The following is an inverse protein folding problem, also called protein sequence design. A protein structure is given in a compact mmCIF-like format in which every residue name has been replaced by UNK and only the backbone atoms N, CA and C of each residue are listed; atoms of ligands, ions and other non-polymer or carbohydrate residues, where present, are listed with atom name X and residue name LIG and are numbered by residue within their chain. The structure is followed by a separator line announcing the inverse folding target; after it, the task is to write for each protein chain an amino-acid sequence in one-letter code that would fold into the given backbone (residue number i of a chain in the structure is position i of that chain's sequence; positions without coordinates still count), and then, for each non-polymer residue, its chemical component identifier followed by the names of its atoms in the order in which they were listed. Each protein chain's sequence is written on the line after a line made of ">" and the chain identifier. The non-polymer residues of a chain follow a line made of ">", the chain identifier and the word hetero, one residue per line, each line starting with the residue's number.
data_IF_942755124906
#
_entry.id   IF_942755124906
#
_cell.length_a   1.000
_cell.length_b   1.000
_cell.length_c   1.000
_cell.angle_alpha   90.00
_cell.angle_beta   90.00
_cell.angle_gamma   90.00
#
_symmetry.space_group_name_H-M   'P 1'
#
loop_
_entity.id
_entity.type
_entity.pdbx_description
1 polymer ?
#
# COMPACT_ATOMS: atom_id res chain seq x y z
N UNK A 1 -4.11 9.39 -21.52
CA UNK A 1 -4.21 8.54 -22.99
C UNK A 1 -2.65 9.26 -23.90
N UNK A 2 -2.48 8.66 -24.89
CA UNK A 2 -1.45 9.32 -26.05
C UNK A 2 -1.97 10.60 -26.17
N UNK A 3 -3.21 10.96 -26.65
CA UNK A 3 -3.94 12.06 -26.78
C UNK A 3 -3.90 13.05 -25.70
N UNK A 4 -4.25 13.02 -24.66
CA UNK A 4 -4.04 14.04 -23.44
C UNK A 4 -2.74 14.22 -23.17
N UNK A 5 -1.54 13.64 -23.13
CA UNK A 5 -0.28 13.98 -23.09
C UNK A 5 0.44 14.91 -24.18
N UNK A 6 -0.66 15.20 -25.25
CA UNK A 6 -0.27 15.89 -26.66
C UNK A 6 -0.40 17.38 -26.33
N UNK A 7 -1.31 17.58 -25.91
CA UNK A 7 -2.14 18.90 -25.21
C UNK A 7 -1.07 19.90 -25.15
N UNK A 8 -1.29 21.46 -25.76
CA UNK A 8 -0.42 22.07 -25.57
C UNK A 8 -0.85 22.66 -23.75
N UNK A 9 0.52 23.60 -23.32
CA UNK A 9 0.05 24.49 -22.09
C UNK A 9 -1.13 24.70 -22.08
N UNK A 10 -1.67 26.06 -23.25
CA UNK A 10 -2.85 26.67 -23.22
C UNK A 10 -3.90 25.52 -23.85
N UNK A 11 -3.86 24.45 -24.64
CA UNK A 11 -5.12 23.94 -24.43
C UNK A 11 -5.23 22.34 -23.49
N UNK A 12 -4.26 22.50 -22.86
CA UNK A 12 -4.33 21.86 -21.25
C UNK A 12 -5.43 22.72 -20.05
N UNK A 13 -4.80 23.97 -20.34
CA UNK A 13 -5.41 24.97 -19.02
C UNK A 13 -7.14 25.15 -20.29
N UNK A 14 -7.41 26.12 -20.81
CA UNK A 14 -8.46 26.21 -21.63
C UNK A 14 -9.54 24.99 -21.89
N UNK A 15 -8.88 24.19 -22.54
CA UNK A 15 -10.24 23.07 -22.69
C UNK A 15 -10.38 22.02 -21.71
N UNK A 16 -9.17 21.38 -21.46
CA UNK A 16 -9.11 20.87 -20.16
C UNK A 16 -9.60 20.94 -18.61
N UNK A 17 -8.73 22.09 -18.17
CA UNK A 17 -8.53 22.41 -17.01
C UNK A 17 -9.83 23.56 -17.06
N UNK A 18 -9.75 24.45 -17.25
CA UNK A 18 -11.05 25.62 -17.41
C UNK A 18 -12.29 25.02 -17.91
N UNK A 19 -12.33 24.44 -18.91
CA UNK A 19 -13.36 24.13 -20.01
C UNK A 19 -14.60 22.77 -19.13
N UNK A 20 -13.83 21.94 -18.19
CA UNK A 20 -13.95 20.53 -17.78
C UNK A 20 -14.22 21.01 -16.67
N UNK A 21 -13.32 21.60 -15.51
CA UNK A 21 -13.89 21.87 -13.98
C UNK A 21 -14.28 23.19 -13.72
N UNK A 22 -14.15 24.64 -14.32
CA UNK A 22 -14.53 25.77 -14.05
C UNK A 22 -13.78 25.82 -12.64
N UNK A 23 -12.46 25.67 -12.22
CA UNK A 23 -12.08 26.00 -11.25
C UNK A 23 -12.41 27.55 -10.47
N UNK A 24 -12.29 27.27 -9.22
CA UNK A 24 -12.48 28.77 -8.83
C UNK A 24 -10.81 29.04 -8.49
N UNK A 25 -9.66 27.82 -7.71
CA UNK A 25 -9.00 27.87 -6.77
C UNK A 25 -7.67 26.39 -7.92
N UNK A 26 -6.94 26.68 -7.92
CA UNK A 26 -5.76 25.55 -8.74
C UNK A 26 -4.57 26.06 -7.49
N UNK A 27 -4.79 24.36 -6.94
CA UNK A 27 -3.35 24.32 -6.12
C UNK A 27 -2.46 23.82 -6.83
N UNK A 28 -1.01 23.71 -6.79
CA UNK A 28 0.03 22.96 -6.90
C UNK A 28 1.20 23.07 -6.20
N UNK A 29 2.22 22.03 -6.23
CA UNK A 29 3.54 21.89 -5.69
C UNK A 29 4.64 22.85 -6.70
N UNK A 30 5.40 23.29 -6.24
CA UNK A 30 6.32 23.92 -6.38
C UNK A 30 7.07 23.25 -8.25
N UNK A 31 7.24 21.93 -8.14
CA UNK A 31 7.80 21.52 -9.09
C UNK A 31 6.79 20.83 -10.87
N UNK A 32 5.68 21.52 -9.68
CA UNK A 32 4.47 20.92 -10.87
C UNK A 32 4.59 21.34 -12.40
N UNK A 33 4.11 20.73 -13.32
CA UNK A 33 4.74 20.60 -15.17
C UNK A 33 3.61 20.43 -15.90
N UNK A 34 3.13 20.57 -16.51
CA UNK A 34 1.54 20.04 -17.77
C UNK A 34 2.19 20.07 -18.74
N UNK A 35 1.10 19.86 -19.93
CA UNK A 35 1.16 19.87 -20.95
C UNK A 35 2.44 19.72 -21.72
N UNK A 36 1.94 19.11 -23.28
CA UNK A 36 3.19 18.90 -23.99
C UNK A 36 5.03 18.90 -23.43
N UNK A 37 5.60 17.75 -23.11
CA UNK A 37 6.88 18.11 -23.10
C UNK A 37 7.27 18.62 -21.71
N UNK A 38 6.33 18.84 -20.74
CA UNK A 38 6.74 19.56 -19.44
C UNK A 38 6.35 21.06 -19.59
N UNK A 39 6.06 22.01 -20.92
CA UNK A 39 6.39 23.53 -21.30
C UNK A 39 5.28 23.93 -19.81
N UNK A 40 4.20 23.49 -19.76
CA UNK A 40 3.34 24.63 -18.56
C UNK A 40 4.05 24.11 -17.41
N UNK A 41 3.60 25.42 -16.86
CA UNK A 41 4.32 26.39 -15.40
C UNK A 41 3.73 26.60 -15.19
N UNK A 42 3.80 27.05 -13.59
CA UNK A 42 2.78 27.86 -12.34
C UNK A 42 2.83 29.31 -13.04
N UNK A 43 3.94 29.66 -14.07
CA UNK A 43 3.57 30.99 -14.22
C UNK A 43 2.81 31.39 -15.74
N UNK A 44 2.20 30.19 -16.53
CA UNK A 44 1.27 29.51 -17.37
C UNK A 44 -0.19 29.86 -16.61
N UNK A 45 -0.06 28.69 -15.38
CA UNK A 45 -1.38 28.86 -14.65
C UNK A 45 -1.67 30.31 -13.97
N UNK A 46 -0.78 31.15 -13.67
CA UNK A 46 -1.03 32.53 -12.81
C UNK A 46 -1.20 33.34 -14.08
N UNK A 47 -0.85 33.60 -15.10
CA UNK A 47 -1.51 34.57 -16.26
C UNK A 47 -3.02 33.77 -16.93
N UNK A 48 -3.25 32.74 -16.89
CA UNK A 48 -4.63 31.98 -17.06
C UNK A 48 -5.24 32.38 -15.95
N UNK A 49 -5.04 32.36 -14.88
CA UNK A 49 -6.27 32.44 -13.42
C UNK A 49 -6.11 34.25 -13.30
N UNK A 50 -5.46 35.02 -14.32
CA UNK A 50 -5.83 35.97 -14.15
C UNK A 50 -6.72 36.50 -15.35
N UNK A 51 -6.51 36.18 -16.38
CA UNK A 51 -7.22 35.74 -17.87
C UNK A 51 -8.68 35.16 -17.34
N UNK A 52 -8.77 34.23 -16.60
CA UNK A 52 -9.83 33.18 -16.67
C UNK A 52 -10.73 33.27 -15.39
N UNK A 53 -10.02 33.83 -14.47
CA UNK A 53 -10.71 34.01 -13.11
C UNK A 53 -10.73 32.92 -12.39
N UNK A 54 -9.28 32.26 -12.18
CA UNK A 54 -9.40 31.56 -10.79
C UNK A 54 -8.25 31.68 -10.27
N UNK A 55 -7.96 31.36 -9.04
CA UNK A 55 -6.60 31.52 -7.81
C UNK A 55 -5.68 30.60 -8.33
N UNK A 56 -4.49 30.79 -7.67
CA UNK A 56 -3.53 29.94 -8.18
C UNK A 56 -2.48 29.61 -7.14
N UNK A 57 -2.55 28.76 -6.17
CA UNK A 57 -1.51 28.66 -5.03
C UNK A 57 -0.68 27.41 -4.99
N UNK A 58 0.63 27.67 -4.64
CA UNK A 58 1.65 27.34 -4.29
C UNK A 58 2.00 26.75 -3.49
N UNK A 59 2.40 25.89 -3.47
CA UNK A 59 2.77 25.00 -2.16
C UNK A 59 4.15 24.92 -2.20
N UNK A 60 5.04 25.59 -1.40
CA UNK A 60 6.47 26.05 -1.09
C UNK A 60 6.81 25.13 -1.27
N UNK A 61 8.02 24.64 -1.92
CA UNK A 61 9.65 23.66 -1.95
C UNK A 61 9.66 23.69 -0.50
N UNK A 62 10.40 24.57 0.64
CA UNK A 62 10.36 24.32 1.71
C UNK A 62 9.08 23.54 2.79
N UNK A 63 7.90 23.79 1.93
CA UNK A 63 6.75 23.00 3.17
C UNK A 63 6.58 21.44 2.43
N UNK A 64 6.81 21.38 1.30
CA UNK A 64 6.99 20.16 0.63
C UNK A 64 8.31 19.07 1.29
N UNK A 65 9.45 20.03 1.36
CA UNK A 65 10.69 19.43 2.24
C UNK A 65 10.49 19.53 3.32
N UNK A 66 9.49 19.84 4.01
CA UNK A 66 9.58 20.02 5.79
C UNK A 66 8.60 18.78 5.88
N UNK A 67 7.69 18.53 5.17
CA UNK A 67 6.95 16.98 4.99
C UNK A 67 7.84 15.93 4.52
N UNK A 68 9.01 15.78 3.59
CA UNK A 68 9.79 15.28 3.32
C UNK A 68 9.22 13.85 3.08
N UNK A 69 7.75 13.53 2.52
CA UNK A 69 6.95 12.77 2.23
C UNK A 69 7.19 12.24 0.97
N UNK A 70 7.38 11.32 0.24
CA UNK A 70 7.18 11.17 -1.23
C UNK A 70 6.89 9.95 -1.87
N UNK A 71 6.49 9.95 -2.76
CA UNK A 71 6.30 8.48 -3.22
C UNK A 71 6.88 7.28 -3.71
N UNK A 72 7.94 8.01 -3.49
CA UNK A 72 9.56 7.10 -3.35
C UNK A 72 10.18 6.69 -2.89
N UNK A 73 10.09 7.42 -1.52
CA UNK A 73 10.40 7.11 -0.28
C UNK A 73 9.46 6.05 0.41
N UNK A 74 8.50 6.06 0.22
CA UNK A 74 7.66 5.38 0.69
C UNK A 74 7.51 3.78 0.15
N UNK A 75 7.93 4.14 -1.01
CA UNK A 75 7.99 2.36 -1.85
C UNK A 75 8.90 1.68 -1.66
N UNK A 76 10.04 2.75 -1.00
CA UNK A 76 11.57 2.10 -0.84
C UNK A 76 11.13 1.12 0.75
N UNK A 77 10.43 2.19 1.38
CA UNK A 77 10.56 1.63 3.05
C UNK A 77 9.70 0.49 2.91
N UNK A 78 8.77 0.25 1.99
CA UNK A 78 7.71 -1.01 1.36
C UNK A 78 8.81 -2.07 0.76
N UNK A 79 9.29 -2.03 0.25
CA UNK A 79 10.28 -2.65 -0.38
C UNK A 79 11.58 -2.96 0.62
N UNK A 80 12.08 -2.58 1.50
CA UNK A 80 12.82 -3.06 2.59
C UNK A 80 12.04 -3.73 3.62
N UNK A 81 10.63 -3.82 3.89
CA UNK A 81 9.93 -4.38 4.95
C UNK A 81 9.47 -3.08 5.82
N UNK A 82 10.13 -1.88 5.90
CA UNK A 82 9.99 -1.27 6.59
C UNK A 82 8.28 -0.59 6.63
N UNK A 83 7.60 -0.97 6.86
CA UNK A 83 6.41 -0.89 7.04
C UNK A 83 5.67 0.09 8.11
N UNK A 84 6.81 0.62 9.08
CA UNK A 84 6.06 1.50 10.10
C UNK A 84 6.48 3.10 9.45
N UNK A 85 7.84 2.80 8.83
CA UNK A 85 8.21 3.96 7.97
C UNK A 85 7.47 4.33 7.30
N UNK A 86 6.89 3.36 6.69
CA UNK A 86 5.74 3.94 5.14
C UNK A 86 4.52 4.28 6.28
N UNK A 87 3.63 3.82 7.61
CA UNK A 87 2.70 4.31 7.69
C UNK A 87 2.70 5.89 8.77
N UNK A 88 4.21 6.19 9.06
CA UNK A 88 4.57 7.60 9.42
C UNK A 88 4.21 8.25 8.31
N UNK A 89 4.91 7.92 7.08
CA UNK A 89 4.77 8.81 5.94
C UNK A 89 3.51 8.76 5.27
N UNK A 90 2.42 7.77 5.10
CA UNK A 90 1.37 7.81 5.15
C UNK A 90 0.39 8.39 5.71
N UNK A 91 0.38 8.77 6.61
CA UNK A 91 -0.38 8.92 8.08
C UNK A 91 -1.49 7.56 8.33
N UNK A 92 -1.64 6.44 7.48
CA UNK A 92 -2.12 4.99 7.65
C UNK A 92 -1.30 4.05 7.20
N UNK A 93 -2.00 2.58 7.85
CA UNK A 93 -1.29 1.90 7.38
C UNK A 93 -1.31 1.35 6.06
N UNK A 94 -0.35 0.85 5.23
CA UNK A 94 -0.49 0.53 3.99
C UNK A 94 -1.28 -1.18 3.83
N UNK A 95 -2.17 -0.78 3.06
CA UNK A 95 -3.29 -1.84 2.70
C UNK A 95 -3.29 -2.26 1.54
N UNK A 96 -2.95 -3.44 1.13
CA UNK A 96 -3.46 -4.46 0.14
C UNK A 96 -4.82 -5.12 0.03
N UNK A 97 -5.73 -5.30 -0.78
CA UNK A 97 -6.98 -5.67 -1.75
C UNK A 97 -6.92 -6.49 -2.14
N UNK A 98 -7.13 -8.16 -1.42
CA UNK A 98 -7.40 -9.30 -2.55
C UNK A 98 -8.23 -10.19 -2.36
N UNK A 99 -8.59 -10.94 -3.67
CA UNK A 99 -9.43 -11.90 -3.22
C UNK A 99 -8.74 -13.29 -2.72
N UNK A 100 -9.75 -14.19 -1.97
CA UNK A 100 -9.23 -15.28 -1.40
C UNK A 100 -9.22 -16.40 -2.33
N UNK A 101 -8.14 -17.09 -2.29
CA UNK A 101 -8.24 -17.93 -3.19
C UNK A 101 -7.22 -19.46 -2.80
N UNK A 102 -7.68 -20.75 -3.34
CA UNK A 102 -7.03 -21.75 -3.17
C UNK A 102 -5.94 -22.07 -3.14
N UNK A 103 -4.98 -22.54 -1.77
CA UNK A 103 -3.36 -22.46 -1.73
C UNK A 103 -3.48 -23.95 -1.17
N UNK A 104 -1.91 -24.11 -0.94
CA UNK A 104 -1.20 -25.40 -1.06
C UNK A 104 -2.14 -26.23 0.48
N UNK A 105 -2.44 -25.54 1.68
CA UNK A 105 -3.26 -25.47 2.65
C UNK A 105 -1.91 -26.70 3.91
N UNK A 106 -0.77 -26.54 3.37
CA UNK A 106 0.20 -26.62 4.29
C UNK A 106 -0.10 -25.61 5.91
N UNK A 107 -0.34 -24.47 5.90
CA UNK A 107 -0.43 -23.97 6.93
C UNK A 107 -1.65 -24.46 7.86
N UNK A 108 -3.00 -25.44 7.21
CA UNK A 108 -4.06 -25.98 7.83
C UNK A 108 -3.36 -27.01 8.74
N UNK A 109 -2.42 -28.17 8.40
CA UNK A 109 -1.79 -29.10 8.71
C UNK A 109 -0.93 -28.97 9.55
N UNK A 110 -0.62 -28.06 9.97
CA UNK A 110 0.02 -27.09 11.38
C UNK A 110 -0.74 -26.58 12.03
N UNK A 111 -1.76 -26.32 12.13
CA UNK A 111 -2.67 -25.47 12.93
C UNK A 111 -2.70 -24.05 12.99
N UNK A 112 -2.23 -23.07 11.74
CA UNK A 112 -2.34 -22.19 11.17
C UNK A 112 -2.71 -22.18 10.06
N UNK A 113 -4.46 -22.00 9.65
CA UNK A 113 -5.28 -22.12 9.01
C UNK A 113 -4.71 -20.87 7.96
N UNK A 114 -4.28 -20.57 6.80
CA UNK A 114 -4.36 -19.32 6.05
C UNK A 114 -5.25 -19.30 4.80
N UNK A 115 -5.39 -17.69 4.51
CA UNK A 115 -5.92 -17.63 3.52
C UNK A 115 -4.92 -16.99 2.57
N UNK A 116 -5.19 -17.78 1.17
CA UNK A 116 -4.03 -17.15 0.15
C UNK A 116 -4.56 -15.96 -0.62
N UNK A 117 -3.81 -14.88 -0.96
CA UNK A 117 -4.63 -13.62 -1.25
C UNK A 117 -3.62 -13.46 -2.56
N UNK A 118 -4.80 -13.23 -3.72
CA UNK A 118 -4.40 -12.79 -5.11
C UNK A 118 -5.08 -11.61 -5.05
N UNK A 119 -4.00 -10.65 -5.60
CA UNK A 119 -3.91 -9.47 -5.09
C UNK A 119 -4.76 -8.91 -6.59
N UNK A 120 -5.86 -7.42 -6.85
CA UNK A 120 -6.54 -7.25 -7.30
C UNK A 120 -5.97 -6.73 -8.48
N UNK A 121 -5.21 -6.04 -8.12
CA UNK A 121 -4.52 -4.72 -8.75
C UNK A 121 -3.15 -4.94 -9.30
N UNK A 122 -3.25 -5.21 -10.52
CA UNK A 122 -1.05 -5.26 -10.45
C UNK A 122 -0.63 -4.20 -10.46
N UNK A 123 -0.17 -3.33 -10.78
CA UNK A 123 0.24 -2.34 -10.08
C UNK A 123 0.62 -2.21 -8.90
N UNK A 124 -0.30 -2.75 -8.09
CA UNK A 124 -0.23 -2.79 -6.35
C UNK A 124 1.27 -2.98 -6.20
N UNK A 125 1.42 -2.04 -4.78
CA UNK A 125 3.24 -2.36 -4.42
C UNK A 125 3.25 -3.67 -3.51
N UNK A 126 3.62 -4.63 -3.92
CA UNK A 126 3.67 -5.49 -2.49
C UNK A 126 4.94 -5.56 -2.02
N UNK A 127 4.71 -5.02 -0.55
CA UNK A 127 5.70 -5.05 0.48
C UNK A 127 6.93 -5.96 0.24
N UNK A 128 8.41 -5.96 0.91
CA UNK A 128 9.00 -6.99 0.98
C UNK A 128 8.82 -8.62 1.32
N UNK A 129 9.65 -9.43 1.13
CA UNK A 129 9.63 -10.72 1.84
C UNK A 129 9.40 -10.94 3.43
N UNK A 130 9.09 -12.00 3.89
CA UNK A 130 8.92 -11.90 5.23
C UNK A 130 7.68 -12.25 6.10
N UNK A 131 7.53 -11.82 7.29
CA UNK A 131 6.35 -12.05 8.14
C UNK A 131 5.82 -10.91 8.80
N UNK A 132 4.54 -10.80 8.98
CA UNK A 132 4.08 -9.08 9.38
C UNK A 132 3.02 -9.19 10.52
N UNK A 133 2.92 -8.47 11.12
CA UNK A 133 1.46 -8.43 11.71
C UNK A 133 1.09 -7.46 11.66
N UNK A 134 0.05 -8.19 11.00
CA UNK A 134 -1.42 -7.21 9.88
C UNK A 134 -3.01 -7.23 10.91
N UNK A 135 -3.85 -6.26 10.37
CA UNK A 135 -5.01 -6.22 10.72
C UNK A 135 -5.64 -6.21 8.98
N UNK A 136 -6.57 -7.09 9.28
CA UNK A 136 -7.43 -7.70 8.33
C UNK A 136 -9.05 -7.40 8.33
N UNK A 137 -9.96 -6.71 7.38
CA UNK A 137 -10.98 -6.03 7.13
C UNK A 137 -11.99 -7.06 6.43
N UNK A 138 -12.70 -7.83 7.07
CA UNK A 138 -13.88 -8.97 7.00
C UNK A 138 -15.24 -8.76 7.24
N UNK A 139 -16.32 -7.95 5.87
CA UNK A 139 -17.66 -7.79 6.47
C UNK A 139 -17.71 -7.03 7.32
N UNK A 140 -16.81 -5.63 7.69
CA UNK A 140 -17.15 -4.75 8.94
C UNK A 140 -16.61 -5.12 9.51
N UNK A 141 -16.13 -6.36 10.00
CA UNK A 141 -15.09 -6.55 10.95
C UNK A 141 -13.82 -6.59 11.05
N UNK A 142 -12.91 -6.17 12.18
CA UNK A 142 -11.58 -6.21 11.94
C UNK A 142 -10.62 -7.10 12.69
N UNK A 143 -9.76 -8.30 12.08
CA UNK A 143 -9.17 -9.29 13.05
C UNK A 143 -7.74 -9.50 12.79
N UNK A 144 -7.08 -9.40 13.72
CA UNK A 144 -5.82 -9.33 13.97
C UNK A 144 -5.46 -10.72 13.42
N UNK A 145 -4.04 -10.68 12.67
CA UNK A 145 -3.26 -12.16 12.30
C UNK A 145 -1.80 -11.21 12.01
N UNK A 146 -1.12 -12.64 11.42
CA UNK A 146 0.09 -12.82 10.56
C UNK A 146 0.50 -13.05 9.29
N UNK A 147 0.79 -12.26 8.23
CA UNK A 147 0.79 -12.56 6.86
C UNK A 147 2.19 -13.14 6.77
N UNK A 148 2.58 -13.85 5.62
CA UNK A 148 3.56 -14.06 4.84
C UNK A 148 3.41 -13.72 3.74
N UNK A 149 5.02 -12.72 2.93
CA UNK A 149 5.10 -12.92 1.96
C UNK A 149 6.30 -13.64 1.38
N UNK A 150 6.36 -14.36 0.05
CA UNK A 150 7.15 -15.13 0.00
C UNK A 150 7.38 -15.25 -1.24
N UNK A 151 7.90 -16.54 -1.92
CA UNK A 151 7.71 -16.95 -3.34
C UNK A 151 7.35 -18.46 -2.88
N UNK A 152 6.88 -19.02 -4.65
CA UNK A 152 6.62 -20.07 -4.80
C UNK A 152 7.84 -20.79 -5.46
N UNK A 153 8.41 -21.82 -5.52
CA UNK A 153 9.13 -22.32 -6.35
C UNK A 153 8.74 -23.03 -7.54
N UNK A 154 8.54 -22.12 -8.69
CA UNK A 154 7.59 -22.63 -10.10
C UNK A 154 8.78 -22.82 -10.93
N UNK A 155 8.55 -24.43 -11.51
CA UNK A 155 8.91 -24.28 -12.71
C UNK A 155 9.29 -23.37 -14.12
N UNK A 156 8.14 -22.64 -13.58
CA UNK A 156 8.08 -21.29 -14.68
C UNK A 156 9.46 -20.62 -14.15
N UNK A 157 10.42 -19.67 -14.99
CA UNK A 157 11.04 -18.95 -15.14
C UNK A 157 11.12 -17.40 -13.82
N UNK A 158 9.40 -17.18 -13.53
CA UNK A 158 9.40 -15.67 -12.60
C UNK A 158 8.49 -16.89 -11.29
N UNK A 159 8.85 -16.50 -10.48
CA UNK A 159 8.25 -17.31 -8.87
C UNK A 159 7.45 -16.22 -8.97
N UNK A 160 6.59 -16.46 -8.97
CA UNK A 160 4.89 -15.77 -8.56
C UNK A 160 5.09 -15.36 -6.49
N UNK A 161 5.19 -14.27 -6.43
CA UNK A 161 4.92 -13.75 -5.09
C UNK A 161 3.54 -14.27 -4.46
N UNK A 162 3.53 -15.36 -3.29
CA UNK A 162 2.65 -15.75 -2.75
C UNK A 162 2.29 -14.62 -1.44
N UNK A 163 1.23 -14.17 -0.90
CA UNK A 163 0.39 -13.58 0.46
C UNK A 163 -0.35 -14.93 0.76
N UNK A 164 -0.15 -15.28 1.83
CA UNK A 164 -0.99 -16.09 3.29
C UNK A 164 -1.28 -15.07 4.21
N UNK A 165 -2.18 -15.01 4.14
CA UNK A 165 -2.79 -14.44 5.76
C UNK A 165 -3.28 -15.75 6.63
N UNK A 166 -2.71 -15.63 7.93
CA UNK A 166 -3.59 -16.35 9.14
C UNK A 166 -4.04 -15.48 9.89
N UNK A 167 -5.49 -15.17 10.45
CA UNK A 167 -6.29 -14.73 10.96
C UNK A 167 -6.34 -15.08 12.32
N UNK A 168 -6.31 -14.38 13.52
CA UNK A 168 -6.46 -15.28 14.49
C UNK A 168 -8.00 -14.70 15.33
N UNK A 169 -8.35 -16.22 16.06
CA UNK A 169 -9.87 -16.56 16.60
C UNK A 169 -10.78 -16.13 15.15
N UNK A 170 -10.72 -16.69 14.46
CA UNK A 170 -11.43 -17.28 12.72
C UNK A 170 -11.43 -18.22 12.69
N UNK A 171 -12.64 -18.91 12.39
CA UNK A 171 -13.24 -20.04 11.73
C UNK A 171 -14.18 -20.24 10.59
N UNK A 172 -14.10 -18.84 10.10
CA UNK A 172 -14.89 -19.01 8.54
C UNK A 172 -14.07 -19.62 7.35
N UNK A 173 -14.82 -20.12 6.54
CA UNK A 173 -14.49 -19.84 5.31
C UNK A 173 -14.85 -18.87 4.15
N UNK A 174 -13.68 -18.00 3.49
CA UNK A 174 -13.72 -17.02 3.55
C UNK A 174 -13.22 -17.22 1.54
N UNK A 175 -12.89 -18.57 0.83
CA UNK A 175 -12.46 -18.54 -0.37
C UNK A 175 -13.60 -17.81 -1.21
N UNK A 176 -13.11 -17.28 -2.45
CA UNK A 176 -13.45 -16.20 -3.03
C UNK A 176 -14.11 -15.00 -2.98
N UNK A 177 -14.03 -14.51 -1.41
CA UNK A 177 -14.22 -13.37 -1.05
C UNK A 177 -13.19 -12.52 -1.24
N UNK A 178 -13.30 -10.80 -0.86
CA UNK A 178 -12.22 -10.12 -0.53
C UNK A 178 -11.77 -10.09 0.71
N UNK A 179 -10.30 -9.16 1.03
CA UNK A 179 -10.20 -9.36 1.86
C UNK A 179 -8.91 -7.86 2.07
N UNK A 180 -9.73 -7.02 2.76
CA UNK A 180 -8.72 -6.07 2.85
C UNK A 180 -7.66 -6.36 4.69
N UNK A 181 -6.28 -5.96 3.75
CA UNK A 181 -5.03 -6.34 4.44
C UNK A 181 -4.33 -5.26 5.25
N UNK A 182 -4.10 -4.28 6.16
CA UNK A 182 -3.59 -3.61 6.64
C UNK A 182 -1.99 -4.01 7.42
N UNK A 183 -0.78 -3.55 6.90
CA UNK A 183 0.62 -4.36 6.89
C UNK A 183 0.52 -2.88 8.44
N UNK A 184 1.14 -3.83 9.79
CA UNK A 184 1.37 -3.12 11.11
C UNK A 184 2.44 -2.85 11.50
N UNK A 185 3.40 -3.76 11.47
CA UNK A 185 4.51 -3.98 11.60
C UNK A 185 5.50 -5.24 10.98
N UNK A 186 6.68 -5.40 11.07
CA UNK A 186 7.51 -6.29 10.45
C UNK A 186 8.11 -7.12 11.08
N UNK A 187 7.74 -8.30 11.57
CA UNK A 187 8.00 -9.28 12.29
C UNK A 187 9.65 -9.82 11.86
N UNK A 188 9.69 -10.95 10.99
CA UNK A 188 11.07 -10.80 10.46
C UNK A 188 11.16 -11.24 9.06
N UNK A 189 12.47 -11.22 8.62
CA UNK A 189 12.34 -12.05 6.77
C UNK A 189 12.23 -13.70 7.10
N UNK A 190 11.43 -13.87 5.67
CA UNK A 190 11.67 -15.35 5.20
C UNK A 190 12.59 -16.21 5.62
N UNK A 191 12.54 -17.35 5.76
CA UNK A 191 13.85 -18.38 6.53
C UNK A 191 13.15 -19.74 5.73
N UNK A 192 13.96 -20.40 5.14
CA UNK A 192 13.87 -22.21 4.95
C UNK A 192 13.52 -22.66 6.20
N UNK A 193 12.94 -24.03 6.32
CA UNK A 193 12.95 -24.67 7.19
C UNK A 193 13.79 -25.98 6.37
N UNK A 194 13.93 -26.89 7.43
CA UNK A 194 14.50 -28.39 7.16
C UNK A 194 13.39 -29.47 7.37
N UNK A 195 12.59 -28.74 7.96
CA UNK A 195 10.87 -30.07 8.33
C UNK A 195 9.63 -29.55 8.69
N UNK A 196 9.13 -29.77 8.75
CA UNK A 196 7.40 -29.30 9.09
C UNK A 196 7.67 -29.16 10.74
N UNK A 197 7.89 -29.78 11.35
CA UNK A 197 8.19 -29.10 12.98
C UNK A 197 8.76 -28.05 13.24
N UNK A 198 10.09 -27.61 12.61
CA UNK A 198 10.59 -26.70 12.94
C UNK A 198 10.18 -25.04 12.31
N UNK A 199 9.18 -25.69 11.04
CA UNK A 199 7.99 -24.75 10.31
C UNK A 199 7.29 -24.06 11.33
N UNK A 200 6.32 -25.52 11.71
CA UNK A 200 5.29 -25.09 13.05
C UNK A 200 5.78 -24.43 14.45
N UNK A 201 7.17 -24.71 14.89
CA UNK A 201 7.96 -24.11 15.84
C UNK A 201 8.00 -22.66 15.63
N UNK A 202 8.31 -22.32 14.21
CA UNK A 202 8.47 -20.63 13.98
C UNK A 202 7.33 -20.40 14.43
N UNK A 203 6.31 -20.81 13.09
CA UNK A 203 4.66 -20.05 13.06
C UNK A 203 4.50 -19.49 14.71
N UNK A 204 4.83 -20.67 15.24
CA UNK A 204 4.01 -20.20 16.73
C UNK A 204 5.03 -19.14 17.51
N UNK A 205 6.18 -19.42 17.27
CA UNK A 205 6.92 -17.54 17.60
C UNK A 205 6.31 -16.25 16.51
N UNK A 206 5.97 -16.81 15.38
CA UNK A 206 5.52 -15.89 14.84
C UNK A 206 4.59 -15.31 15.32
N UNK A 207 3.35 -16.03 15.24
CA UNK A 207 2.07 -15.84 16.47
C UNK A 207 2.39 -15.07 17.35
N UNK A 208 3.08 -15.88 18.16
CA UNK A 208 3.50 -14.68 20.09
C UNK A 208 4.07 -13.63 19.49
N UNK A 209 4.58 -13.08 18.60
CA UNK A 209 5.63 -11.89 18.37
C UNK A 209 4.37 -10.79 17.95
N UNK A 210 3.71 -11.57 17.29
CA UNK A 210 2.34 -10.34 16.56
C UNK A 210 1.25 -10.32 17.61
N UNK A 211 1.26 -11.27 18.70
CA UNK A 211 0.11 -11.23 19.45
C UNK A 211 0.70 -9.95 20.87
N UNK A 212 2.27 -10.12 20.67
CA UNK A 212 2.87 -8.95 22.01
C UNK A 212 3.05 -7.50 21.22
N UNK A 213 3.05 -7.86 19.72
CA UNK A 213 2.76 -6.52 19.17
C UNK A 213 1.16 -6.19 19.32
N UNK A 214 0.42 -6.66 18.76
CA UNK A 214 -0.70 -5.97 19.56
C UNK A 214 -1.17 -5.45 20.85
N UNK A 215 -0.93 -6.55 21.91
CA UNK A 215 -0.78 -6.31 23.12
C UNK A 215 -0.02 -5.01 23.72
N UNK A 216 1.08 -4.30 22.80
CA UNK A 216 1.49 -3.26 23.37
C UNK A 216 1.13 -1.99 22.69
N UNK A 217 0.36 -2.14 21.57
CA UNK A 217 -0.67 -1.37 20.81
C UNK A 217 -2.00 -0.76 21.61
N UNK A 218 -2.35 -2.06 22.28
CA UNK A 218 -3.55 -1.47 23.13
C UNK A 218 -3.42 -0.55 24.37
N UNK A 219 -1.90 -0.91 25.01
CA UNK A 219 -1.58 0.01 25.81
C UNK A 219 -1.25 0.87 26.11
N UNK A 220 -1.43 1.62 24.32
CA UNK A 220 -0.82 3.12 24.48
C UNK A 220 -2.16 3.81 23.88
N UNK A 221 -1.92 5.15 25.49
CA UNK A 221 -3.55 5.61 25.55
C UNK A 221 -3.81 6.46 24.22
N UNK A 222 -4.67 6.83 23.13
CA UNK A 222 -5.22 7.78 22.48
C UNK A 222 -5.39 7.44 20.61
N UNK A 223 -5.40 5.99 20.62
CA UNK A 223 -5.95 5.51 19.52
C UNK A 223 -7.30 4.70 19.24
N UNK A 224 -8.71 5.41 19.29
CA UNK A 224 -9.70 5.27 19.11
C UNK A 224 -10.20 5.66 18.52
#
# INVERSE_FOLDING_TARGET
>A
TVEFSRLTPDEYIVQFLVGKFHPRCVVIGYDHRFGLNRQGDINFLRWYGKELGFEVVEIPKQEVDAIAISSTKIREALLRGDVEQALRMLNHPYLLIGRVVPGNGIGKTLGFPTANLQVSDPHKLIPAEGIYAVRAHFEGRSYQGMLYIGRRPTLNQHPEKVIEVHLFDFDQNIYGEELQVEFLHFLRRDASFANLEQLAAQLARDREAALGFFRRQAEIPGKA
#
